data_IF_179776428221
#
_entry.id   IF_179776428221
#
_cell.length_a   1.000
_cell.length_b   1.000
_cell.length_c   1.000
_cell.angle_alpha   90.00
_cell.angle_beta   90.00
_cell.angle_gamma   90.00
#
_symmetry.space_group_name_H-M   'P 1'
#
loop_
_entity.id
_entity.type
_entity.pdbx_description
1 polymer ?
#
# COMPACT_ATOMS: atom_id res chain seq x y z
N UNK A 1 -0.11 -10.39 5.66
CA UNK A 1 -1.21 -9.32 5.99
C UNK A 1 -0.81 -8.48 6.79
N UNK A 2 -0.18 -8.00 7.48
CA UNK A 2 -0.16 -6.88 7.99
C UNK A 2 0.59 -5.87 6.89
N UNK A 3 0.90 -6.25 5.79
CA UNK A 3 1.28 -4.87 4.66
C UNK A 3 -0.04 -4.73 4.62
N UNK A 4 -0.89 -5.09 3.96
CA UNK A 4 -2.25 -4.96 3.31
C UNK A 4 -3.03 -4.06 4.35
N UNK A 5 -2.81 -4.45 5.87
CA UNK A 5 -3.92 -3.89 6.78
C UNK A 5 -2.98 -2.56 6.87
N UNK A 6 -1.51 -2.66 6.48
CA UNK A 6 -0.97 -0.74 6.76
C UNK A 6 -1.36 -0.02 5.61
N UNK A 7 -1.20 -0.46 4.21
CA UNK A 7 -2.11 0.07 2.94
C UNK A 7 -3.02 0.68 3.68
N UNK A 8 -3.88 0.09 4.49
CA UNK A 8 -5.16 0.34 4.57
C UNK A 8 -5.31 1.29 5.52
N UNK A 9 -4.61 1.20 6.50
CA UNK A 9 -4.28 2.09 7.84
C UNK A 9 -3.47 3.50 6.90
N UNK A 10 -2.80 3.67 6.13
CA UNK A 10 -1.97 4.58 5.40
C UNK A 10 -3.28 5.03 4.44
N UNK A 11 -3.88 4.35 3.58
CA UNK A 11 -5.18 4.88 2.69
C UNK A 11 -5.93 5.94 3.15
N UNK A 12 -6.53 5.08 4.68
CA UNK A 12 -7.53 5.50 5.52
C UNK A 12 -6.97 7.28 6.12
N UNK A 13 -6.00 7.36 6.67
CA UNK A 13 -5.59 8.05 7.10
C UNK A 13 -4.19 9.22 6.28
N UNK A 14 -4.83 9.15 5.40
CA UNK A 14 -3.26 9.56 4.08
C UNK A 14 -3.45 11.24 4.32
N UNK A 15 -4.39 11.89 5.06
CA UNK A 15 -3.83 12.96 5.46
C UNK A 15 -2.74 13.55 6.49
N UNK A 16 -2.85 12.53 7.35
CA UNK A 16 -1.93 12.44 8.33
C UNK A 16 -0.24 12.82 7.84
N UNK A 17 -0.19 12.37 6.99
CA UNK A 17 1.52 11.94 6.25
C UNK A 17 1.53 12.49 5.11
N UNK A 18 0.90 12.55 4.36
CA UNK A 18 1.25 13.85 2.81
C UNK A 18 0.08 14.45 2.95
N UNK A 19 0.73 15.92 2.30
CA UNK A 19 0.27 17.45 2.28
C UNK A 19 -0.92 17.45 0.92
N UNK A 20 -0.36 16.20 -0.02
CA UNK A 20 -1.39 15.89 -1.31
C UNK A 20 -2.54 14.56 -1.00
N UNK A 21 -3.89 14.99 -1.47
CA UNK A 21 -4.62 14.34 -1.27
C UNK A 21 -4.57 13.04 -2.16
N UNK A 22 -5.17 11.80 -1.54
CA UNK A 22 -4.96 10.74 -2.33
C UNK A 22 -5.27 10.25 -3.46
N UNK A 23 -6.06 10.84 -3.56
CA UNK A 23 -6.84 10.93 -5.04
C UNK A 23 -6.11 11.98 -5.82
N UNK A 24 -5.54 12.80 -5.83
CA UNK A 24 -4.48 13.50 -6.28
C UNK A 24 -2.89 12.32 -6.91
N UNK A 25 -2.32 11.62 -5.64
CA UNK A 25 -1.50 10.90 -5.63
C UNK A 25 -1.63 9.83 -6.37
N UNK A 26 -2.86 8.85 -6.28
CA UNK A 26 -2.99 7.94 -7.25
C UNK A 26 -2.92 7.79 -8.50
N UNK A 27 -4.11 9.02 -8.55
CA UNK A 27 -4.22 9.61 -10.42
C UNK A 27 -2.75 9.44 -10.64
N UNK A 28 -1.62 10.45 -10.00
CA UNK A 28 -0.22 10.55 -10.54
C UNK A 28 0.77 9.39 -10.76
N UNK A 29 0.41 8.23 -9.75
CA UNK A 29 0.57 6.71 -9.93
C UNK A 29 0.04 5.93 -11.03
N UNK A 30 -1.11 6.50 -10.97
CA UNK A 30 -1.78 5.63 -12.72
C UNK A 30 -0.94 6.36 -13.66
N UNK A 31 -1.24 7.59 -13.44
CA UNK A 31 -0.25 8.51 -14.85
C UNK A 31 0.96 7.98 -15.41
N UNK A 32 1.93 8.02 -14.44
CA UNK A 32 3.41 7.71 -14.00
C UNK A 32 3.15 6.29 -14.83
N UNK A 33 2.15 5.24 -14.65
CA UNK A 33 2.39 3.92 -15.19
C UNK A 33 1.85 4.09 -16.57
N UNK A 34 0.79 4.30 -16.99
CA UNK A 34 0.57 5.01 -18.03
C UNK A 34 1.19 5.34 -19.24
N UNK A 35 1.96 6.11 -18.54
CA UNK A 35 3.13 6.51 -19.38
C UNK A 35 4.94 5.90 -19.81
N UNK A 36 4.39 5.24 -19.32
CA UNK A 36 5.95 3.93 -19.12
C UNK A 36 5.64 2.96 -20.48
N UNK A 37 6.79 3.19 -21.52
CA UNK A 37 5.99 2.37 -22.35
C UNK A 37 6.91 0.93 -22.00
N UNK A 38 7.85 0.84 -20.91
CA UNK A 38 8.68 -0.67 -20.74
C UNK A 38 8.62 -0.91 -19.45
N UNK A 39 7.05 -1.01 -18.91
CA UNK A 39 6.56 -1.79 -18.30
C UNK A 39 6.97 -3.01 -18.40
N UNK A 40 7.17 -3.64 -17.26
CA UNK A 40 7.02 -5.21 -17.49
C UNK A 40 5.48 -6.16 -17.65
N UNK A 41 5.77 -6.82 -18.56
CA UNK A 41 4.06 -7.38 -19.22
C UNK A 41 3.05 -7.47 -18.55
N UNK A 42 3.40 -8.46 -17.26
CA UNK A 42 2.21 -8.37 -16.41
C UNK A 42 2.02 -7.36 -16.14
N UNK A 43 2.62 -6.02 -15.49
CA UNK A 43 2.10 -5.11 -14.87
C UNK A 43 1.20 -4.40 -16.22
N UNK A 44 1.82 -4.29 -16.93
CA UNK A 44 1.24 -3.28 -18.44
C UNK A 44 -0.17 -3.99 -18.30
N UNK A 45 -0.47 -5.20 -18.35
CA UNK A 45 -2.13 -5.63 -18.49
C UNK A 45 -2.59 -5.43 -17.49
N UNK A 46 -2.56 -4.81 -16.16
CA UNK A 46 -2.81 -5.00 -15.13
C UNK A 46 -3.28 -3.55 -14.94
N UNK A 47 -2.65 -2.92 -15.21
CA UNK A 47 -1.82 -0.88 -14.88
C UNK A 47 -3.61 -0.30 -15.34
N UNK A 48 -3.93 -0.72 -16.76
CA UNK A 48 -5.41 0.27 -17.22
C UNK A 48 -6.60 -0.23 -16.12
N UNK A 49 -6.68 -1.61 -15.76
CA UNK A 49 -8.00 -2.17 -14.52
C UNK A 49 -7.38 -1.39 -13.35
N UNK A 50 -5.88 -1.10 -12.90
CA UNK A 50 -5.41 -0.64 -11.62
C UNK A 50 -6.28 0.86 -11.45
N UNK A 51 -5.70 1.48 -12.35
CA UNK A 51 -6.21 3.18 -12.72
C UNK A 51 -7.66 2.81 -12.82
N UNK A 52 -8.66 2.19 -13.24
CA UNK A 52 -9.87 2.33 -13.74
C UNK A 52 -11.02 1.81 -12.42
N UNK A 53 -10.48 1.21 -11.83
CA UNK A 53 -10.52 0.74 -10.28
C UNK A 53 -10.25 1.63 -8.92
N UNK A 54 -9.28 2.30 -9.23
CA UNK A 54 -8.15 3.12 -8.40
C UNK A 54 -8.09 2.05 -6.79
N UNK A 55 -7.35 1.08 -7.22
CA UNK A 55 -7.05 -0.37 -6.67
C UNK A 55 -6.17 0.41 -5.01
N UNK A 56 -5.32 1.73 -5.46
CA UNK A 56 -4.75 1.91 -4.62
C UNK A 56 -5.31 3.08 -3.73
N UNK A 57 -6.09 3.88 -3.89
CA UNK A 57 -7.13 4.67 -2.99
C UNK A 57 -8.44 3.74 -2.50
N UNK A 58 -8.53 2.46 -3.11
CA UNK A 58 -9.74 1.61 -2.29
C UNK A 58 -9.49 1.09 -1.25
N UNK A 59 -8.16 1.20 -0.99
CA UNK A 59 -7.26 0.78 0.50
C UNK A 59 -8.30 1.53 1.39
N UNK A 60 -8.74 2.93 1.61
CA UNK A 60 -9.30 3.72 2.28
C UNK A 60 -10.55 2.65 3.18
N UNK A 61 -10.76 1.90 2.17
CA UNK A 61 -11.80 0.75 2.39
C UNK A 61 -11.68 -0.43 3.29
N UNK A 62 -12.30 -0.77 4.23
CA UNK A 62 -11.80 -2.02 5.06
C UNK A 62 -12.56 -3.14 4.54
N UNK A 63 -13.63 -2.81 4.07
CA UNK A 63 -13.56 -4.21 2.88
C UNK A 63 -13.16 -4.67 1.63
N UNK A 64 -12.35 -3.75 1.43
CA UNK A 64 -11.46 -4.28 -0.05
C UNK A 64 -10.99 -4.92 0.68
N UNK A 65 -10.18 -5.35 1.54
CA UNK A 65 -9.07 -6.04 2.26
C UNK A 65 -9.52 -7.81 2.07
N UNK A 66 -10.65 -7.97 2.18
CA UNK A 66 -11.29 -9.13 1.90
C UNK A 66 -11.02 -9.54 0.44
N UNK A 67 -11.17 -8.85 -0.32
CA UNK A 67 -11.04 -8.86 -1.76
C UNK A 67 -9.55 -9.44 -2.15
N UNK A 68 -8.50 -8.30 -1.39
CA UNK A 68 -7.33 -8.77 -1.29
C UNK A 68 -6.41 -9.93 -0.98
N UNK A 69 -6.79 -9.84 0.52
CA UNK A 69 -6.47 -11.45 1.06
C UNK A 69 -7.04 -12.51 0.18
N UNK A 70 -8.65 -12.77 -0.21
CA UNK A 70 -8.36 -13.73 -1.82
C UNK A 70 -7.96 -14.12 -2.56
N UNK A 71 -7.76 -12.64 -3.51
CA UNK A 71 -6.19 -12.63 -4.31
C UNK A 71 -5.16 -13.20 -3.82
N UNK A 72 -4.37 -12.86 -2.98
CA UNK A 72 -3.30 -13.05 -2.40
C UNK A 72 -3.23 -14.81 -1.58
N UNK A 73 -4.37 -15.32 -1.38
CA UNK A 73 -4.44 -16.80 -0.73
C UNK A 73 -4.52 -17.38 -2.19
N UNK A 74 -4.98 -17.23 -3.08
CA UNK A 74 -5.30 -18.01 -4.44
C UNK A 74 -3.42 -18.20 -5.17
N UNK A 75 -3.02 -17.50 -4.60
CA UNK A 75 -1.49 -17.20 -5.40
C UNK A 75 -0.05 -17.81 -4.73
N UNK A 76 -0.94 -18.44 -3.02
CA UNK A 76 0.10 -18.84 -2.00
C UNK A 76 -0.24 -20.38 -2.28
N UNK A 77 1.01 -20.93 -2.41
CA UNK A 77 1.49 -22.22 -2.30
C UNK A 77 0.79 -23.57 -1.24
N UNK A 78 0.11 -22.76 0.06
CA UNK A 78 -0.91 -22.90 0.93
C UNK A 78 -1.86 -21.87 1.38
N UNK A 79 -2.96 -21.95 0.73
CA UNK A 79 -3.70 -20.86 1.20
C UNK A 79 -4.41 -20.99 2.21
N UNK A 80 -4.40 -22.18 3.04
CA UNK A 80 -5.11 -21.91 4.67
C UNK A 80 -4.33 -21.48 5.43
N UNK A 81 -3.24 -20.93 4.95
CA UNK A 81 -2.29 -19.72 5.94
C UNK A 81 -3.21 -18.72 6.05
N UNK A 82 -4.09 -18.21 5.44
CA UNK A 82 -4.86 -16.85 5.20
C UNK A 82 -6.22 -17.22 5.42
N UNK A 83 -6.86 -18.48 6.04
CA UNK A 83 -8.02 -19.02 6.28
C UNK A 83 -8.46 -17.90 8.17
N UNK A 84 -9.19 -17.46 7.97
CA UNK A 84 -9.68 -16.76 9.18
C UNK A 84 -9.29 -15.44 9.02
N UNK A 85 -8.05 -15.37 8.35
CA UNK A 85 -7.60 -14.14 8.42
C UNK A 85 -8.52 -12.72 8.54
N UNK A 86 -9.23 -12.27 7.79
CA UNK A 86 -10.58 -11.29 7.82
C UNK A 86 -10.61 -10.99 9.15
N UNK A 87 -11.68 -12.30 9.96
CA UNK A 87 -11.81 -11.90 11.09
C UNK A 87 -11.02 -11.58 11.87
N UNK A 88 -9.33 -12.14 12.15
CA UNK A 88 -8.49 -11.84 13.02
C UNK A 88 -8.22 -10.20 12.88
N UNK A 89 -8.05 -9.73 11.22
CA UNK A 89 -7.61 -8.34 11.04
C UNK A 89 -8.97 -7.65 11.61
N UNK A 90 -10.07 -8.02 11.41
CA UNK A 90 -11.48 -6.97 12.17
C UNK A 90 -10.98 -7.30 13.58
N UNK A 91 -10.95 -8.28 14.06
CA UNK A 91 -10.45 -8.28 15.86
C UNK A 91 -9.72 -7.47 16.35
N UNK A 92 -8.47 -7.79 15.51
CA UNK A 92 -7.70 -6.74 16.08
C UNK A 92 -7.66 -5.36 15.43
N UNK A 93 -8.37 -4.82 14.64
CA UNK A 93 -8.13 -3.81 13.98
C UNK A 93 -7.77 -2.50 14.51
N UNK A 94 -8.22 -2.63 16.05
CA UNK A 94 -8.05 -0.98 16.89
C UNK A 94 -6.79 -1.58 17.35
N UNK A 95 -5.98 -2.70 17.78
CA UNK A 95 -4.27 -2.58 18.53
C UNK A 95 -3.26 -2.54 16.93
N UNK A 96 -3.86 -2.79 15.73
CA UNK A 96 -3.01 -3.01 14.65
C UNK A 96 -2.78 -1.40 14.20
N UNK A 97 -4.44 -0.96 13.98
CA UNK A 97 -4.32 0.75 13.91
C UNK A 97 -3.30 1.39 14.75
N UNK A 98 -3.49 0.99 16.46
CA UNK A 98 -2.42 2.10 16.88
C UNK A 98 -1.12 1.92 16.72
N UNK A 99 -0.51 0.42 16.38
CA UNK A 99 0.68 -0.14 16.27
C UNK A 99 1.23 0.62 14.89
N UNK A 100 0.50 0.99 14.07
CA UNK A 100 0.60 1.84 12.63
C UNK A 100 0.73 2.91 12.39
N UNK A 101 -0.38 3.78 13.45
CA UNK A 101 0.14 4.87 14.39
C UNK A 101 1.43 5.44 14.66
N UNK A 102 1.76 4.66 15.44
CA UNK A 102 3.20 4.77 16.23
C UNK A 102 4.17 4.23 15.61
N UNK A 103 3.93 3.56 14.61
CA UNK A 103 5.13 2.90 13.72
C UNK A 103 5.52 3.58 12.28
N UNK A 104 4.69 4.30 11.30
CA UNK A 104 4.58 4.56 10.80
C UNK A 104 5.76 6.00 10.54
N UNK A 105 5.49 7.27 11.75
CA UNK A 105 6.43 8.33 11.45
C UNK A 105 7.73 8.06 11.58
N UNK A 106 7.85 6.67 12.58
CA UNK A 106 9.41 6.52 12.69
C UNK A 106 9.87 5.72 11.23
N UNK A 107 9.01 5.10 10.27
CA UNK A 107 9.65 4.50 8.87
C UNK A 107 10.16 5.56 8.02
N UNK A 108 9.22 6.74 8.29
CA UNK A 108 9.27 7.88 7.27
C UNK A 108 10.31 8.36 7.43
N UNK A 109 10.63 8.72 8.77
CA UNK A 109 12.00 9.13 9.29
C UNK A 109 13.52 8.94 8.96
N UNK A 110 13.12 7.47 9.21
CA UNK A 110 14.54 6.65 9.15
C UNK A 110 14.53 6.24 7.09
N UNK A 111 13.47 6.82 6.38
CA UNK A 111 13.37 6.60 5.16
C UNK A 111 14.33 7.98 4.52
N UNK A 112 14.00 9.33 5.18
CA UNK A 112 14.58 10.55 4.66
C UNK A 112 15.45 10.36 5.42
N UNK A 113 16.10 9.91 6.24
CA UNK A 113 17.53 10.00 6.73
C UNK A 113 18.43 9.18 6.22
N UNK A 114 17.93 7.77 5.43
CA UNK A 114 18.36 6.84 4.57
C UNK A 114 18.60 8.08 3.50
N UNK A 115 17.89 8.78 2.35
CA UNK A 115 18.13 9.14 1.36
C UNK A 115 19.23 10.32 1.62
N UNK A 116 18.56 11.22 2.63
CA UNK A 116 19.67 12.21 2.81
C UNK A 116 21.40 11.90 2.95
N UNK A 117 21.42 10.78 3.80
CA UNK A 117 22.60 9.68 3.61
C UNK A 117 23.30 9.43 2.35
N UNK A 118 22.30 9.24 1.85
CA UNK A 118 23.03 8.85 0.01
C UNK A 118 23.60 9.97 -0.86
N UNK A 119 22.76 11.14 -0.57
CA UNK A 119 23.53 12.42 -1.19
C UNK A 119 25.11 13.06 -0.86
N UNK A 120 24.91 12.74 0.57
CA UNK A 120 26.51 12.92 0.91
C UNK A 120 27.54 12.21 0.48
N UNK A 121 27.37 10.94 -0.37
CA UNK A 121 28.24 9.73 -0.66
C UNK A 121 28.34 9.97 -1.84
N UNK A 122 27.87 10.59 -2.61
CA UNK A 122 28.26 11.07 -3.97
C UNK A 122 29.17 11.67 -4.86
N UNK A 123 30.04 12.62 -4.28
CA UNK A 123 30.74 13.62 -3.58
C UNK A 123 32.32 12.85 -3.58
N UNK A 124 33.04 12.25 -4.02
CA UNK A 124 34.61 11.40 -3.69
C UNK A 124 34.91 10.72 -4.79
#
# INVERSE_FOLDING_TARGET
>A
MLDVFFDHCLARDWHCYADMPLDAFTRKVYGALAAEPQLPERLALIAPRMAAQDWLGSYRDFAVLEQVLNGISRRLSRPEGLAGGMQELQALYQPLSADFAEFYPLLEAFAQAALAGRETTSVG
#
